data_IF_569428720211
#
_entry.id   IF_569428720211
#
_cell.length_a   1.000
_cell.length_b   1.000
_cell.length_c   1.000
_cell.angle_alpha   90.00
_cell.angle_beta   90.00
_cell.angle_gamma   90.00
#
_symmetry.space_group_name_H-M   'P 1'
#
loop_
_entity.id
_entity.type
_entity.pdbx_description
1 polymer ?
#
# COMPACT_ATOMS: atom_id res chain seq x y z
N UNK A 1 1.43 3.04 -0.02
CA UNK A 1 0.69 2.12 0.13
C UNK A 1 -0.44 2.82 0.71
N UNK A 2 -1.40 2.73 0.39
CA UNK A 2 -2.79 3.45 1.02
C UNK A 2 -4.14 2.69 0.86
N UNK A 3 -5.02 3.22 1.77
CA UNK A 3 -6.34 1.96 1.64
C UNK A 3 -7.10 2.88 2.53
N UNK A 4 -8.64 2.91 1.65
CA UNK A 4 -9.50 3.77 2.26
C UNK A 4 -10.88 3.11 1.99
N UNK A 5 -11.72 2.78 3.70
CA UNK A 5 -12.93 2.18 2.93
C UNK A 5 -12.60 0.91 2.38
N UNK A 6 -12.92 0.80 1.37
CA UNK A 6 -12.82 -0.31 0.77
C UNK A 6 -12.54 -0.32 -0.82
N UNK A 7 -11.29 0.42 -0.88
CA UNK A 7 -10.26 0.18 -1.59
C UNK A 7 -8.88 0.37 -0.89
N UNK A 8 -7.93 -0.25 -1.85
CA UNK A 8 -7.02 -0.19 -1.55
C UNK A 8 -5.80 -0.21 -2.73
N UNK A 9 -4.66 1.04 -3.12
CA UNK A 9 -3.95 0.73 -4.36
C UNK A 9 -2.66 0.86 -3.54
N UNK A 10 -1.52 0.64 -4.25
CA UNK A 10 0.20 0.64 -4.46
C UNK A 10 0.71 1.05 -5.36
N UNK A 11 1.45 2.35 -5.34
CA UNK A 11 1.86 2.94 -6.51
C UNK A 11 3.59 2.87 -6.32
N UNK A 12 3.96 2.94 -7.44
CA UNK A 12 5.26 3.03 -7.64
C UNK A 12 5.60 4.05 -7.78
N UNK A 13 6.61 4.68 -6.59
CA UNK A 13 7.14 6.22 -6.56
C UNK A 13 8.08 7.06 -8.06
N UNK A 14 8.49 5.52 -8.26
CA UNK A 14 9.62 6.20 -8.77
C UNK A 14 8.82 6.53 -10.38
N UNK A 15 8.34 5.35 -11.25
CA UNK A 15 6.98 6.05 -12.14
C UNK A 15 5.82 6.05 -12.21
N UNK A 16 5.73 6.63 -11.33
CA UNK A 16 4.29 7.11 -10.65
C UNK A 16 3.10 5.88 -11.02
N UNK A 17 3.17 5.14 -11.45
CA UNK A 17 2.23 4.00 -11.78
C UNK A 17 1.66 3.20 -10.37
N UNK A 18 0.24 3.20 -10.87
CA UNK A 18 -0.50 2.08 -9.37
C UNK A 18 -0.24 0.93 -10.52
N UNK A 19 1.14 0.37 -9.06
CA UNK A 19 0.84 -1.59 -9.74
C UNK A 19 0.13 -2.18 -9.00
N UNK A 20 -0.33 -1.67 -7.87
CA UNK A 20 -1.40 -2.81 -7.46
C UNK A 20 -2.88 -2.29 -7.23
N UNK A 21 -3.72 -2.95 -7.10
CA UNK A 21 -5.18 -2.60 -7.34
C UNK A 21 -6.26 -3.18 -6.32
N UNK A 22 -7.26 -2.57 -5.11
CA UNK A 22 -8.16 -4.13 -5.10
C UNK A 22 -9.31 -2.90 -4.88
N UNK A 23 -10.70 -3.18 -5.07
CA UNK A 23 -11.50 -2.82 -4.63
C UNK A 23 -12.49 -4.07 -4.42
N UNK A 24 -13.74 -3.54 -3.39
CA UNK A 24 -14.93 -4.19 -2.88
C UNK A 24 -15.64 -3.36 -2.70
N UNK A 25 -17.03 -4.19 -2.56
CA UNK A 25 -18.21 -3.77 -2.60
C UNK A 25 -19.04 -3.99 -0.50
N UNK A 26 -17.80 -4.34 -0.03
CA UNK A 26 -17.74 -4.70 1.74
C UNK A 26 -16.47 -4.14 1.78
N UNK A 27 -16.44 -3.85 3.13
CA UNK A 27 -15.24 -3.74 3.77
C UNK A 27 -14.70 -4.94 4.27
N UNK A 28 -13.49 -5.20 3.53
CA UNK A 28 -12.62 -6.62 3.31
C UNK A 28 -11.77 -6.36 3.91
N UNK A 29 -11.26 -7.18 4.94
CA UNK A 29 -10.31 -7.53 5.77
C UNK A 29 -8.71 -7.48 5.20
N UNK A 30 -8.72 -7.69 4.17
CA UNK A 30 -8.04 -7.57 3.43
C UNK A 30 -7.07 -7.34 2.43
N UNK A 31 -7.63 -6.11 1.91
CA UNK A 31 -7.70 -5.53 0.82
C UNK A 31 -6.46 -5.18 0.29
N UNK A 32 -5.75 -4.01 1.62
CA UNK A 32 -4.42 -4.22 1.38
C UNK A 32 -3.56 -5.35 1.09
N UNK A 33 -3.65 -6.41 1.55
CA UNK A 33 -2.73 -7.45 1.32
C UNK A 33 -2.85 -7.85 -0.10
N UNK A 34 -4.03 -7.88 -0.49
CA UNK A 34 -4.67 -8.17 -1.96
C UNK A 34 -4.05 -7.21 -3.31
N UNK A 35 -3.76 -6.23 -2.98
CA UNK A 35 -3.26 -4.94 -3.67
C UNK A 35 -1.63 -5.02 -3.85
N UNK A 36 -1.20 -5.41 -2.39
CA UNK A 36 0.23 -5.59 -2.18
C UNK A 36 0.67 -6.88 -2.99
N UNK A 37 -0.24 -7.99 -2.90
CA UNK A 37 -0.01 -9.21 -3.80
C UNK A 37 0.16 -8.70 -5.38
N UNK A 38 -1.10 -8.09 -5.70
CA UNK A 38 -0.69 -7.93 -7.32
C UNK A 38 0.17 -6.79 -7.38
N UNK A 39 0.76 -6.00 -6.74
CA UNK A 39 1.83 -5.42 -6.97
C UNK A 39 3.44 -6.16 -6.86
N UNK A 40 3.51 -6.92 -6.33
CA UNK A 40 4.96 -7.79 -6.63
C UNK A 40 4.65 -8.99 -7.30
N UNK A 41 3.83 -9.19 -7.94
CA UNK A 41 3.95 -10.47 -8.99
C UNK A 41 3.79 -9.29 -10.24
N UNK A 42 3.59 -8.01 -10.39
CA UNK A 42 3.97 -7.24 -11.57
C UNK A 42 5.13 -6.63 -11.65
N UNK A 43 5.96 -6.21 -10.24
CA UNK A 43 6.93 -5.74 -10.15
C UNK A 43 8.12 -6.71 -10.04
N UNK A 44 8.04 -7.81 -9.54
CA UNK A 44 9.20 -8.74 -8.75
C UNK A 44 10.65 -8.30 -8.61
N UNK A 45 10.27 -7.24 -7.59
CA UNK A 45 11.41 -6.36 -7.06
C UNK A 45 12.30 -7.04 -5.84
N UNK A 46 13.98 -6.58 -6.65
CA UNK A 46 14.67 -7.18 -5.39
C UNK A 46 14.91 -6.96 -3.85
N UNK A 47 15.33 -7.83 -3.72
CA UNK A 47 15.41 -7.54 -2.01
C UNK A 47 16.23 -6.00 -1.62
N UNK A 48 15.68 -5.71 -0.27
CA UNK A 48 15.44 -4.39 -0.34
C UNK A 48 14.65 -2.90 -0.45
N UNK A 49 13.82 -3.57 -1.09
CA UNK A 49 12.40 -2.83 -1.69
C UNK A 49 12.07 -1.79 -0.72
N UNK A 50 11.56 -0.81 -0.35
CA UNK A 50 11.03 -0.15 0.80
C UNK A 50 9.14 0.12 0.56
N UNK A 51 8.54 -1.02 1.07
CA UNK A 51 7.05 -0.65 1.39
C UNK A 51 6.75 0.19 2.59
N UNK A 52 6.60 1.47 1.92
CA UNK A 52 5.92 2.72 2.86
C UNK A 52 4.12 2.67 2.67
N UNK A 53 3.80 3.12 4.14
CA UNK A 53 2.23 2.49 3.90
C UNK A 53 2.45 3.78 5.52
N UNK A 54 0.72 4.08 5.20
CA UNK A 54 0.62 4.57 6.72
C UNK A 54 0.82 3.32 7.77
N UNK A 55 0.07 3.91 9.42
CA UNK A 55 0.34 3.39 10.24
C UNK A 55 -1.00 3.12 11.01
N UNK A 56 -1.99 2.40 9.99
CA UNK A 56 -2.86 1.67 10.09
C UNK A 56 -3.18 0.08 10.38
N UNK A 57 -4.22 -0.09 11.35
CA UNK A 57 -3.66 -1.77 11.93
C UNK A 57 -3.89 -2.65 10.89
N UNK A 58 -4.37 -2.68 9.70
CA UNK A 58 -3.87 -3.66 8.22
C UNK A 58 -2.84 -3.88 7.98
N UNK A 59 -1.67 -2.56 8.27
CA UNK A 59 -0.48 -2.66 7.74
C UNK A 59 0.39 -3.26 8.80
N UNK A 60 -0.23 -2.92 10.19
CA UNK A 60 0.63 -3.02 11.55
C UNK A 60 0.16 -5.06 11.64
N UNK A 61 -0.37 -5.58 10.78
CA UNK A 61 -1.50 -6.74 11.13
C UNK A 61 0.14 -7.67 10.65
N UNK A 62 0.08 -9.00 11.05
CA UNK A 62 1.37 -9.69 11.08
C UNK A 62 1.22 -10.34 9.63
N UNK A 63 0.03 -10.97 9.15
CA UNK A 63 -0.17 -11.22 7.67
C UNK A 63 0.22 -10.43 6.90
N UNK A 64 -0.02 -8.80 6.65
CA UNK A 64 0.42 -7.86 5.46
C UNK A 64 2.46 -8.03 6.00
N UNK A 65 2.81 -8.10 7.50
CA UNK A 65 4.13 -7.68 7.14
C UNK A 65 5.24 -8.88 7.00
N UNK A 66 4.38 -10.39 6.99
CA UNK A 66 5.11 -11.40 6.83
C UNK A 66 5.38 -11.33 5.49
N UNK A 67 4.22 -10.78 4.56
CA UNK A 67 3.80 -10.99 3.24
C UNK A 67 4.78 -9.73 2.50
N UNK A 68 5.48 -9.05 2.68
CA UNK A 68 5.95 -8.15 2.72
C UNK A 68 7.60 -8.54 2.98
N UNK A 69 7.74 -8.84 4.14
CA UNK A 69 9.14 -10.08 4.34
C UNK A 69 9.41 -11.05 3.09
N UNK A 70 8.28 -12.28 2.68
CA UNK A 70 8.38 -12.83 1.77
C UNK A 70 9.17 -12.44 0.67
N UNK A 71 8.66 -11.28 0.26
CA UNK A 71 9.24 -10.63 -1.06
C UNK A 71 10.84 -10.21 -0.46
N UNK A 72 11.71 -10.35 0.86
CA UNK A 72 12.88 -9.72 0.82
C UNK A 72 12.45 -7.77 1.21
N UNK A 73 11.16 -7.38 1.12
CA UNK A 73 10.90 -6.27 1.18
C UNK A 73 10.99 -5.58 2.80
N UNK A 74 11.62 -4.42 3.10
CA UNK A 74 11.44 -3.65 4.64
C UNK A 74 9.98 -2.87 3.85
N UNK A 75 9.82 -2.62 5.48
CA UNK A 75 8.65 -1.47 5.90
C UNK A 75 8.47 -0.64 6.69
N UNK A 76 7.89 0.08 5.76
CA UNK A 76 8.47 1.74 6.54
C UNK A 76 7.17 2.23 6.70
N UNK A 77 6.61 2.90 7.87
CA UNK A 77 5.16 3.17 7.84
C UNK A 77 5.42 4.88 8.49
N UNK A 78 4.57 5.70 8.21
CA UNK A 78 4.65 7.09 8.45
C UNK A 78 4.67 7.24 10.13
N UNK A 79 5.06 8.36 10.62
CA UNK A 79 4.84 8.58 12.22
C UNK A 79 3.78 9.17 12.51
N UNK A 80 3.26 8.98 13.74
CA UNK A 80 1.95 9.79 14.22
C UNK A 80 1.47 11.11 13.66
N UNK A 81 0.51 11.48 13.13
CA UNK A 81 -0.05 12.80 12.99
C UNK A 81 1.37 13.59 11.62
N UNK A 82 1.84 12.15 10.98
CA UNK A 82 2.82 13.14 9.94
C UNK A 82 2.11 12.87 8.34
N UNK A 83 1.45 13.76 8.28
CA UNK A 83 0.36 13.45 6.78
C UNK A 83 1.24 14.04 6.02
N UNK A 84 2.11 14.14 5.65
CA UNK A 84 3.06 14.68 4.47
C UNK A 84 3.34 13.14 3.59
N UNK A 85 3.90 12.12 4.79
CA UNK A 85 4.51 11.34 4.24
C UNK A 85 3.09 9.98 3.58
N UNK A 86 1.94 10.79 3.20
CA UNK A 86 1.08 9.62 2.46
C UNK A 86 0.77 10.81 1.45
N UNK A 87 0.94 12.21 1.59
CA UNK A 87 0.41 13.32 0.59
C UNK A 87 0.33 12.75 -0.95
N UNK A 88 1.57 12.37 -1.35
CA UNK A 88 1.30 11.55 -2.27
C UNK A 88 0.26 10.46 -2.84
N UNK A 89 0.09 9.71 -1.70
CA UNK A 89 -1.23 9.08 -2.37
C UNK A 89 -2.45 9.95 -1.99
N UNK A 90 -2.71 10.56 -1.20
CA UNK A 90 -3.66 11.10 -0.94
C UNK A 90 -3.99 11.84 -1.93
N UNK A 91 -3.49 12.94 -2.53
CA UNK A 91 -3.40 14.09 -3.71
C UNK A 91 -3.46 12.94 -4.47
N UNK A 92 -3.37 11.81 -4.91
CA UNK A 92 -3.76 10.70 -6.14
C UNK A 92 -5.21 10.28 -5.94
N UNK A 93 -5.73 10.27 -4.63
CA UNK A 93 -6.92 9.98 -4.34
C UNK A 93 -8.18 11.25 -4.57
N UNK A 94 -7.70 12.31 -4.45
CA UNK A 94 -8.28 13.60 -4.63
C UNK A 94 -8.73 13.77 -6.44
N UNK A 95 -7.54 13.42 -6.70
CA UNK A 95 -7.94 13.63 -8.18
C UNK A 95 -8.73 12.69 -8.74
N UNK A 96 -8.68 11.24 -8.41
CA UNK A 96 -9.57 10.37 -8.96
C UNK A 96 -11.21 10.17 -8.49
N UNK A 97 -11.37 11.09 -7.15
CA UNK A 97 -13.41 11.11 -6.72
C UNK A 97 -13.19 12.78 -7.03
N UNK A 98 -12.79 13.10 -8.14
CA UNK A 98 -13.25 14.67 -8.15
C UNK A 98 -14.10 14.76 -9.52
#
# INVERSE_FOLDING_TARGET
MFSAGDEAIVMDLFSRRIIGWFVSDRLHRNLALAALRRAFAIRRPDPGLICHSDRGSQYCSIDYQSEVQKYGALISMSGRGNCYDNAIVETFFKTLKS
#
